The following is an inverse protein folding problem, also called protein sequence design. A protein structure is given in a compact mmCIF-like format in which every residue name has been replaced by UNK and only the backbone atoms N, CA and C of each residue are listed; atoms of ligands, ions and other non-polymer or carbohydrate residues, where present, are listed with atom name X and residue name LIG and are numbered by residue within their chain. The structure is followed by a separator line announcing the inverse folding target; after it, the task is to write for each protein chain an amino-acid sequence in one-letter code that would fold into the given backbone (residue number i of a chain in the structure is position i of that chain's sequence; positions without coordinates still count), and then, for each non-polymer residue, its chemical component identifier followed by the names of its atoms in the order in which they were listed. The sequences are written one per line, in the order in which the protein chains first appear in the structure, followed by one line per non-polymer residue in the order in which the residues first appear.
data_IF_859349870509
#
_entry.id   IF_859349870509
#
_cell.length_a   1.000
_cell.length_b   1.000
_cell.length_c   1.000
_cell.angle_alpha   90.00
_cell.angle_beta   90.00
_cell.angle_gamma   90.00
#
_symmetry.space_group_name_H-M   'P 1'
#
loop_
_entity.id
_entity.type
_entity.pdbx_description
1 polymer ?
#
# COMPACT_ATOMS: atom_id res chain seq x y z
N UNK A 1 -6.03 -15.28 -5.42
CA UNK A 1 -5.86 -13.58 -5.67
C UNK A 1 -6.21 -13.17 -7.04
N UNK A 2 -6.56 -12.57 -6.73
CA UNK A 2 -7.48 -11.78 -8.24
C UNK A 2 -6.43 -10.81 -9.05
N UNK A 3 -6.14 -10.58 -10.31
CA UNK A 3 -5.49 -9.62 -10.67
C UNK A 3 -6.71 -8.34 -11.15
N UNK A 4 -5.94 -6.97 -11.42
CA UNK A 4 -6.92 -5.97 -11.71
C UNK A 4 -5.69 -5.23 -12.32
N UNK A 5 -6.52 -4.53 -14.08
CA UNK A 5 -5.89 -4.00 -14.59
C UNK A 5 -6.38 -2.63 -14.85
N UNK A 6 -7.51 -2.45 -14.55
CA UNK A 6 -8.31 -1.45 -14.20
C UNK A 6 -7.54 0.08 -13.80
N UNK A 7 -8.41 0.68 -14.13
CA UNK A 7 -8.22 2.50 -13.71
C UNK A 7 -9.58 2.39 -12.70
N UNK A 8 -8.97 2.64 -11.11
CA UNK A 8 -10.01 2.40 -10.59
C UNK A 8 -9.90 3.73 -9.96
N UNK A 9 -11.08 4.90 -9.89
CA UNK A 9 -11.40 6.39 -9.10
C UNK A 9 -11.10 6.25 -7.46
N UNK A 10 -10.88 6.68 -6.73
CA UNK A 10 -10.95 6.73 -5.24
C UNK A 10 -11.75 7.94 -4.77
N UNK A 11 -12.31 7.65 -3.28
CA UNK A 11 -11.13 6.37 -2.48
C UNK A 11 -11.93 5.35 -2.66
N UNK A 12 -10.24 3.84 -2.74
CA UNK A 12 -10.62 2.74 -2.79
C UNK A 12 -10.77 1.90 -1.49
N UNK A 13 -11.50 1.16 -1.24
CA UNK A 13 -11.50 0.10 -0.24
C UNK A 13 -11.11 -1.48 -1.06
N UNK A 14 -9.97 -1.67 -0.31
CA UNK A 14 -9.70 -3.06 -1.08
C UNK A 14 -9.81 -4.13 0.17
N UNK A 15 -11.48 -4.68 0.11
CA UNK A 15 -12.11 -5.43 1.07
C UNK A 15 -11.67 -7.05 0.44
N UNK A 16 -10.42 -7.54 -0.43
CA UNK A 16 -10.71 -8.98 -0.89
C UNK A 16 -9.12 -8.76 -1.78
N UNK A 17 -8.16 -10.12 -1.61
CA UNK A 17 -7.48 -10.35 -1.85
C UNK A 17 -6.77 -10.06 -3.32
N UNK A 18 -6.35 -8.92 -3.74
CA UNK A 18 -5.89 -8.65 -5.01
C UNK A 18 -4.34 -8.15 -5.47
N UNK A 19 -4.15 -8.55 -6.65
CA UNK A 19 -2.77 -7.94 -7.31
C UNK A 19 -3.19 -6.79 -8.25
N UNK A 20 -2.92 -5.78 -8.06
CA UNK A 20 -3.10 -4.33 -8.51
C UNK A 20 -2.08 -4.31 -9.87
N UNK A 21 -2.29 -4.47 -10.68
CA UNK A 21 -1.19 -3.23 -11.95
C UNK A 21 -2.14 -2.49 -12.84
N UNK A 22 -2.79 -2.06 -12.43
CA UNK A 22 -4.01 -0.97 -12.95
C UNK A 22 -3.30 0.74 -11.90
N UNK A 23 -4.20 1.22 -11.95
CA UNK A 23 -4.18 2.92 -11.01
C UNK A 23 -5.41 2.83 -9.98
N UNK A 24 -4.95 3.43 -9.19
CA UNK A 24 -6.18 3.90 -8.45
C UNK A 24 -6.12 5.55 -8.23
N UNK A 25 -6.59 6.21 -8.81
CA UNK A 25 -6.66 7.56 -8.97
C UNK A 25 -7.54 8.08 -7.58
N UNK A 26 -6.15 8.38 -6.81
CA UNK A 26 -7.12 8.58 -5.72
C UNK A 26 -6.13 7.78 -4.11
N UNK A 27 -6.44 7.92 -2.90
CA UNK A 27 -6.36 7.03 -2.02
C UNK A 27 -6.83 5.69 -2.32
N UNK A 28 -6.23 4.97 -1.19
CA UNK A 28 -7.16 3.99 -1.24
C UNK A 28 -6.77 2.65 0.58
N UNK A 29 -7.38 1.97 1.22
CA UNK A 29 -7.91 1.77 2.28
C UNK A 29 -7.37 0.56 2.13
N UNK A 30 -6.54 -0.55 2.56
CA UNK A 30 -6.42 -1.77 2.84
C UNK A 30 -7.35 -2.98 4.13
N UNK A 31 -8.39 -3.09 3.64
CA UNK A 31 -8.62 -3.34 5.23
C UNK A 31 -8.15 -4.79 5.98
N UNK A 32 -8.48 -5.31 7.08
CA UNK A 32 -7.56 -5.66 8.13
C UNK A 32 -7.80 -7.35 7.40
N UNK A 33 -6.96 -7.83 7.76
CA UNK A 33 -7.11 -9.61 7.22
C UNK A 33 -6.53 -9.29 5.49
N UNK A 34 -6.35 -8.32 5.12
CA UNK A 34 -6.60 -8.48 3.19
C UNK A 34 -4.92 -8.39 2.88
N UNK A 35 -4.43 -9.20 2.41
CA UNK A 35 -3.80 -9.33 1.37
C UNK A 35 -3.41 -8.48 -0.29
N UNK A 36 -2.92 -7.59 -0.08
CA UNK A 36 -2.74 -7.06 -1.00
C UNK A 36 -0.81 -6.82 -1.40
N UNK A 37 -1.11 -6.53 -3.32
CA UNK A 37 0.24 -6.44 -4.20
C UNK A 37 0.06 -5.76 -4.97
N UNK A 38 0.84 -4.37 -4.73
CA UNK A 38 0.55 -3.22 -5.50
C UNK A 38 2.15 -3.49 -6.81
N UNK A 39 1.72 -3.79 -7.94
CA UNK A 39 2.37 -3.80 -9.53
C UNK A 39 1.74 -2.47 -10.21
N UNK A 40 1.05 -1.65 -9.92
CA UNK A 40 1.02 -0.70 -10.65
C UNK A 40 1.31 0.92 -9.71
N UNK A 41 -0.35 1.40 -9.66
CA UNK A 41 0.28 2.82 -9.29
C UNK A 41 -1.20 3.14 -8.10
N UNK A 42 -0.62 3.90 -7.08
CA UNK A 42 -1.90 4.79 -6.25
C UNK A 42 -1.25 6.34 -6.41
N UNK A 43 -2.33 6.99 -6.53
CA UNK A 43 -1.36 8.26 -6.42
C UNK A 43 -1.77 9.43 -5.54
N UNK A 44 -2.82 8.58 -4.62
CA UNK A 44 -2.86 9.34 -3.21
C UNK A 44 -1.90 8.41 -2.09
N UNK A 45 -2.69 8.59 -0.95
CA UNK A 45 -2.24 8.02 -0.18
C UNK A 45 -2.98 6.16 -0.14
N UNK A 46 -1.70 5.46 0.77
CA UNK A 46 -2.13 4.40 1.41
C UNK A 46 -2.45 3.95 3.05
N UNK A 47 -3.84 3.50 3.08
CA UNK A 47 -4.30 3.07 4.77
C UNK A 47 -3.77 2.14 4.88
N UNK A 48 -3.07 1.29 5.39
CA UNK A 48 -3.03 -0.12 5.95
C UNK A 48 -3.77 -0.59 7.13
N UNK A 49 -4.81 -1.15 7.42
CA UNK A 49 -5.83 -1.71 9.00
C UNK A 49 -4.75 -2.76 9.42
N UNK A 50 -5.14 -2.68 10.65
CA UNK A 50 -4.62 -3.96 11.43
C UNK A 50 -4.54 -5.17 11.22
N UNK A 51 -3.54 -5.77 11.16
CA UNK A 51 -3.35 -6.92 10.65
C UNK A 51 -3.67 -7.76 8.91
N UNK A 52 -3.64 -6.88 8.15
CA UNK A 52 -3.40 -6.19 6.49
C UNK A 52 -1.99 -6.76 6.11
N UNK A 53 -1.64 -7.23 5.25
CA UNK A 53 -0.34 -7.27 4.38
C UNK A 53 -0.30 -6.26 2.97
N UNK A 54 0.40 -5.55 2.84
CA UNK A 54 0.89 -5.01 1.54
C UNK A 54 1.93 -5.32 1.08
N UNK A 55 2.07 -5.65 0.05
CA UNK A 55 3.74 -5.52 -0.66
C UNK A 55 3.28 -4.59 -2.11
N UNK A 56 4.71 -3.84 -1.94
CA UNK A 56 4.68 -2.40 -2.73
C UNK A 56 5.64 -2.98 -3.59
N UNK A 57 5.33 -3.38 -4.96
CA UNK A 57 6.39 -3.19 -5.93
C UNK A 57 6.18 -1.92 -6.61
N UNK A 58 4.93 -1.21 -6.85
CA UNK A 58 4.55 -0.49 -7.84
C UNK A 58 5.12 1.15 -6.82
N UNK A 59 3.87 1.88 -7.38
CA UNK A 59 4.36 3.27 -6.88
C UNK A 59 3.40 4.09 -5.93
N UNK A 60 3.49 4.17 -4.82
CA UNK A 60 2.69 4.75 -3.48
C UNK A 60 3.11 6.47 -3.94
N UNK A 61 2.13 7.35 -4.92
CA UNK A 61 2.60 8.60 -4.67
C UNK A 61 2.52 9.65 -3.35
N UNK A 62 1.66 8.82 -2.81
CA UNK A 62 1.12 9.73 -1.17
C UNK A 62 1.95 8.80 -0.47
N UNK A 63 1.23 9.39 0.76
CA UNK A 63 2.23 8.14 2.14
C UNK A 63 1.27 7.09 2.56
N UNK A 64 2.32 6.00 2.81
CA UNK A 64 1.73 4.92 3.60
C UNK A 64 1.50 5.39 5.01
N UNK A 65 0.20 5.04 5.33
CA UNK A 65 0.22 5.05 7.16
C UNK A 65 -0.13 3.61 7.30
N UNK A 66 0.76 2.96 8.00
CA UNK A 66 0.53 1.51 9.03
C UNK A 66 0.03 1.78 10.28
N UNK A 67 -1.24 1.61 10.24
CA UNK A 67 -2.01 1.60 11.71
C UNK A 67 -2.03 0.06 12.01
N UNK A 68 -0.83 -0.57 11.83
CA UNK A 68 -0.86 -2.13 12.46
C UNK A 68 -1.07 -3.71 11.88
N UNK A 69 -0.86 -3.16 10.48
CA UNK A 69 -0.64 -3.76 9.57
C UNK A 69 0.90 -4.37 9.33
N UNK A 70 1.08 -5.18 8.03
CA UNK A 70 2.38 -5.70 7.70
C UNK A 70 2.54 -4.74 6.39
N UNK A 71 3.67 -4.06 6.25
CA UNK A 71 4.25 -3.35 4.80
C UNK A 71 5.63 -4.20 4.56
N UNK A 72 5.52 -3.97 2.93
CA UNK A 72 6.88 -4.83 2.25
C UNK A 72 6.78 -3.27 0.95
N UNK A 73 8.16 -2.50 1.26
CA UNK A 73 8.22 -1.94 0.15
C UNK A 73 9.22 -2.28 -0.37
N UNK A 74 9.07 -2.57 -1.99
CA UNK A 74 10.46 -2.96 -3.33
C UNK A 74 10.07 -1.92 -4.13
N UNK A 75 9.24 -1.14 -4.20
CA UNK A 75 8.94 0.14 -5.40
C UNK A 75 8.92 1.54 -4.58
N UNK A 76 7.94 2.26 -4.86
CA UNK A 76 8.48 3.92 -4.27
C UNK A 76 7.36 4.24 -3.58
N UNK A 77 7.62 4.85 -2.51
CA UNK A 77 6.87 5.26 -1.56
C UNK A 77 7.25 6.94 -1.53
N UNK A 78 6.19 7.81 -1.29
CA UNK A 78 6.64 9.41 -1.04
C UNK A 78 7.21 9.22 0.32
N UNK A 79 6.48 9.14 1.42
CA UNK A 79 6.43 8.54 3.04
C UNK A 79 5.66 7.30 3.48
N UNK A 80 6.64 6.86 4.52
CA UNK A 80 5.81 5.64 5.36
C UNK A 80 5.61 6.83 6.68
N UNK A 81 4.80 5.99 7.62
CA UNK A 81 4.66 6.69 8.87
C UNK A 81 4.14 4.70 9.67
N UNK A 82 4.54 5.03 10.85
CA UNK A 82 3.54 3.81 11.91
C UNK A 82 2.88 4.39 12.69
N UNK A 83 1.95 4.13 12.67
CA UNK A 83 0.43 4.65 13.57
C UNK A 83 0.21 4.09 14.66
N UNK A 84 0.70 2.91 14.68
CA UNK A 84 0.08 1.80 15.36
C UNK A 84 1.70 0.98 16.28
N UNK A 85 1.97 0.74 17.47
CA UNK A 85 3.34 -0.37 17.69
C UNK A 85 3.29 -1.44 17.14
N UNK A 86 2.13 -2.15 16.68
CA UNK A 86 2.26 -3.68 15.95
C UNK A 86 2.49 -3.72 14.70
N UNK A 87 2.35 -2.01 14.07
CA UNK A 87 3.05 -2.06 12.50
C UNK A 87 4.36 -2.29 12.14
N UNK A 88 4.34 -3.10 11.23
CA UNK A 88 5.69 -3.87 10.74
C UNK A 88 5.84 -3.45 9.49
N UNK A 89 7.12 -2.27 9.02
CA UNK A 89 7.64 -1.56 8.02
C UNK A 89 8.75 -2.31 7.67
N UNK A 90 8.77 -2.81 6.50
CA UNK A 90 9.92 -3.43 5.91
C UNK A 90 10.55 -2.93 4.67
N UNK A 91 11.42 -1.87 4.42
CA UNK A 91 12.04 -1.41 2.90
C UNK A 91 13.11 -1.70 2.59
N UNK A 92 12.86 -2.06 1.47
CA UNK A 92 13.94 -2.61 0.86
C UNK A 92 15.31 -1.87 0.22
N UNK A 93 16.41 -2.73 0.54
CA UNK A 93 17.61 -1.42 0.05
C UNK A 93 17.29 -0.70 -1.16
N UNK A 94 16.76 -1.68 -2.38
CA UNK A 94 16.62 -0.70 -3.54
C UNK A 94 15.24 -0.04 -3.55
N UNK A 95 14.41 0.03 -2.49
CA UNK A 95 13.16 0.92 -2.65
C UNK A 95 13.60 2.21 -2.49
N UNK A 96 12.83 3.38 -3.09
CA UNK A 96 12.81 4.66 -3.18
C UNK A 96 11.53 5.23 -2.26
N UNK A 97 12.23 5.49 -0.93
CA UNK A 97 11.25 5.73 0.21
C UNK A 97 11.58 7.37 0.93
N UNK A 98 11.43 8.29 0.63
CA UNK A 98 11.76 9.56 1.20
C UNK A 98 11.41 9.92 2.28
N UNK A 99 10.43 10.15 2.98
CA UNK A 99 9.59 10.03 4.54
C UNK A 99 9.91 8.40 5.03
N UNK A 100 10.62 8.55 6.08
CA UNK A 100 11.14 6.63 6.46
C UNK A 100 10.05 7.10 7.88
N UNK A 101 9.83 5.41 8.29
CA UNK A 101 8.60 5.64 9.76
C UNK A 101 9.12 6.26 10.95
#
# INVERSE_FOLDING_TARGET
MRAVHDKIEGPFAIEENIALYGMVAGDATLHRGIRFILHGTITGNLTIETGARAIIHGTVAGRIYNEGGRVEIFGIADAVANGSRDAITIIDPAAHVRGRP
#
